data_IF_870727190412
#
_entry.id   IF_870727190412
#
_cell.length_a   1.000
_cell.length_b   1.000
_cell.length_c   1.000
_cell.angle_alpha   90.00
_cell.angle_beta   90.00
_cell.angle_gamma   90.00
#
_symmetry.space_group_name_H-M   'P 1'
#
loop_
_entity.id
_entity.type
_entity.pdbx_description
1 polymer ?
#
# COMPACT_ATOMS: atom_id res chain seq x y z
N UNK A 1 17.12 -14.06 -28.27
CA UNK A 1 17.23 -13.53 -26.89
C UNK A 1 17.07 -15.39 -25.99
N UNK A 2 17.21 -16.07 -25.37
CA UNK A 2 17.19 -16.85 -24.68
C UNK A 2 16.30 -16.81 -23.49
N UNK A 3 14.72 -16.96 -23.85
CA UNK A 3 13.84 -16.66 -23.13
C UNK A 3 13.53 -17.55 -22.05
N UNK A 4 14.94 -17.88 -20.84
CA UNK A 4 15.05 -18.56 -19.86
C UNK A 4 14.41 -17.84 -18.39
N UNK A 5 12.88 -18.26 -18.47
CA UNK A 5 12.28 -17.32 -17.35
C UNK A 5 13.06 -18.25 -15.97
N UNK A 6 13.96 -17.40 -15.88
CA UNK A 6 14.88 -17.48 -13.98
C UNK A 6 13.61 -17.65 -12.73
N UNK A 7 14.47 -18.71 -11.92
CA UNK A 7 13.44 -18.87 -11.04
C UNK A 7 13.06 -17.60 -10.23
N UNK A 8 14.03 -16.47 -10.38
CA UNK A 8 13.98 -15.68 -9.30
C UNK A 8 12.93 -14.64 -9.94
N UNK A 9 12.58 -14.78 -11.16
CA UNK A 9 11.75 -13.77 -12.01
C UNK A 9 10.26 -14.60 -11.92
N UNK A 10 10.38 -15.79 -11.87
CA UNK A 10 8.93 -16.79 -11.78
C UNK A 10 8.61 -17.04 -10.42
N UNK A 11 9.39 -16.54 -9.53
CA UNK A 11 8.56 -16.22 -8.15
C UNK A 11 8.49 -14.75 -8.02
N UNK A 12 8.90 -14.34 -8.60
CA UNK A 12 8.44 -12.73 -8.27
C UNK A 12 6.71 -13.12 -9.17
N UNK A 13 6.71 -13.06 -10.40
CA UNK A 13 4.82 -13.41 -10.68
C UNK A 13 4.51 -13.68 -9.68
N UNK A 14 4.77 -14.82 -9.76
CA UNK A 14 3.71 -15.84 -8.43
C UNK A 14 3.62 -15.15 -7.52
N UNK A 15 4.78 -14.08 -7.19
CA UNK A 15 3.55 -13.16 -5.65
C UNK A 15 2.86 -12.34 -6.37
N UNK A 16 3.17 -12.07 -7.12
CA UNK A 16 2.53 -10.32 -7.36
C UNK A 16 1.09 -11.18 -7.91
N UNK A 17 0.87 -12.32 -8.59
CA UNK A 17 -0.59 -12.72 -9.15
C UNK A 17 -0.77 -13.39 -8.28
N UNK A 18 -0.71 -14.38 -7.36
CA UNK A 18 -1.57 -14.64 -6.53
C UNK A 18 -1.65 -14.72 -4.81
N UNK A 19 -0.22 -13.86 -4.69
CA UNK A 19 -0.10 -13.29 -2.80
C UNK A 19 0.39 -14.23 -2.16
N UNK A 20 -1.48 -14.68 -1.33
CA UNK A 20 -1.45 -15.61 -0.57
C UNK A 20 -2.15 -16.80 -0.61
N UNK A 21 -2.89 -16.89 -2.12
CA UNK A 21 -3.52 -17.31 -2.40
C UNK A 21 -2.77 -19.20 -3.01
N UNK A 22 -3.61 -19.92 -3.52
CA UNK A 22 -3.12 -21.13 -3.89
C UNK A 22 -3.25 -21.02 -5.57
N UNK A 23 -2.53 -21.90 -5.98
CA UNK A 23 -1.99 -22.14 -7.43
C UNK A 23 -1.79 -23.07 -8.17
N UNK A 24 -2.46 -23.20 -8.68
CA UNK A 24 -1.72 -24.71 -9.95
C UNK A 24 -0.97 -24.84 -11.21
N UNK A 25 -0.32 -25.47 -11.70
CA UNK A 25 0.52 -25.03 -12.66
C UNK A 25 -0.14 -24.96 -14.18
N UNK A 26 -1.23 -25.29 -14.25
CA UNK A 26 -2.64 -25.09 -14.89
C UNK A 26 -2.94 -23.70 -15.19
N UNK A 27 -3.25 -22.75 -13.74
CA UNK A 27 -3.77 -21.40 -13.53
C UNK A 27 -2.68 -20.64 -13.74
N UNK A 28 -1.15 -20.86 -13.74
CA UNK A 28 0.20 -20.15 -13.88
C UNK A 28 0.56 -20.09 -14.97
N UNK A 29 0.15 -20.87 -15.74
CA UNK A 29 0.78 -21.51 -17.66
C UNK A 29 -0.54 -20.34 -17.90
N UNK A 30 -1.63 -20.27 -17.90
CA UNK A 30 -2.78 -19.28 -18.66
C UNK A 30 -1.95 -17.93 -18.56
N UNK A 31 -2.53 -17.74 -17.19
CA UNK A 31 -2.05 -16.42 -16.72
C UNK A 31 -1.12 -15.76 -17.19
N UNK A 32 0.17 -16.27 -17.13
CA UNK A 32 1.31 -16.00 -17.61
C UNK A 32 1.31 -15.83 -19.30
N UNK A 33 0.67 -16.39 -19.60
CA UNK A 33 0.53 -16.47 -21.06
C UNK A 33 -0.60 -15.09 -21.75
N UNK A 34 -1.30 -15.09 -20.84
CA UNK A 34 -2.38 -13.89 -20.72
C UNK A 34 -1.51 -12.51 -20.31
N UNK A 35 -1.02 -12.45 -19.52
CA UNK A 35 0.21 -11.27 -19.50
C UNK A 35 1.43 -11.08 -20.37
N UNK A 36 1.34 -12.03 -21.01
CA UNK A 36 3.04 -11.62 -22.06
C UNK A 36 2.06 -11.50 -23.45
N UNK A 37 0.97 -11.86 -23.45
CA UNK A 37 0.48 -11.42 -24.40
C UNK A 37 1.17 -11.41 -25.98
N UNK A 38 1.65 -13.01 -25.89
CA UNK A 38 2.59 -13.49 -27.18
C UNK A 38 2.10 -14.07 -27.89
N UNK A 39 2.49 -13.98 -29.43
CA UNK A 39 1.98 -15.06 -30.59
C UNK A 39 3.04 -15.93 -30.82
N UNK A 40 4.29 -15.32 -30.08
CA UNK A 40 5.84 -16.36 -30.36
C UNK A 40 5.60 -17.77 -29.67
N UNK A 41 5.81 -18.50 -30.66
CA UNK A 41 5.32 -20.29 -30.83
C UNK A 41 6.26 -20.87 -29.38
N UNK A 42 8.02 -20.01 -29.52
CA UNK A 42 8.80 -20.05 -28.54
C UNK A 42 8.43 -19.65 -27.08
N UNK A 43 7.83 -18.91 -27.11
CA UNK A 43 7.24 -18.03 -25.82
C UNK A 43 5.98 -19.63 -25.25
N UNK A 44 5.48 -19.57 -26.33
CA UNK A 44 4.10 -20.82 -26.03
C UNK A 44 4.63 -21.66 -24.94
N UNK A 45 5.44 -22.40 -25.82
CA UNK A 45 6.30 -23.39 -25.61
C UNK A 45 6.93 -23.30 -24.07
N UNK A 46 7.70 -22.38 -23.74
CA UNK A 46 8.26 -22.21 -22.34
C UNK A 46 7.23 -22.26 -21.31
N UNK A 47 6.08 -21.25 -21.42
CA UNK A 47 5.28 -21.35 -20.49
C UNK A 47 4.21 -22.49 -20.91
N UNK A 48 4.25 -23.20 -21.26
CA UNK A 48 3.36 -24.49 -21.39
C UNK A 48 3.20 -25.15 -19.75
N UNK A 49 1.85 -25.50 -19.38
CA UNK A 49 1.70 -25.85 -18.30
C UNK A 49 2.80 -27.78 -17.36
N UNK A 50 3.67 -28.03 -18.53
CA UNK A 50 4.45 -29.05 -18.20
C UNK A 50 5.71 -28.31 -17.81
N UNK A 51 5.92 -27.33 -18.82
CA UNK A 51 7.30 -26.47 -18.10
C UNK A 51 7.35 -25.64 -16.84
N UNK A 52 6.31 -25.16 -16.36
CA UNK A 52 5.85 -24.58 -15.63
C UNK A 52 5.82 -25.27 -14.52
N UNK A 53 5.22 -26.63 -14.56
CA UNK A 53 4.92 -27.62 -13.58
C UNK A 53 6.73 -28.26 -12.87
N UNK A 54 7.58 -27.99 -13.59
CA UNK A 54 8.61 -28.56 -13.42
C UNK A 54 9.65 -27.26 -12.80
N UNK A 55 9.06 -26.28 -13.03
CA UNK A 55 9.75 -24.90 -12.29
C UNK A 55 9.31 -25.18 -11.06
N UNK A 56 7.63 -25.06 -10.77
CA UNK A 56 7.13 -24.42 -9.47
C UNK A 56 7.76 -26.35 -8.78
N UNK A 57 8.06 -27.31 -9.34
CA UNK A 57 8.61 -28.53 -9.13
C UNK A 57 10.24 -27.32 -7.99
N UNK A 58 10.56 -27.64 -9.35
CA UNK A 58 11.88 -26.47 -8.69
C UNK A 58 11.75 -25.90 -7.76
N UNK A 59 11.20 -24.84 -7.71
CA UNK A 59 10.73 -23.82 -6.64
C UNK A 59 10.35 -24.57 -5.08
N UNK A 60 9.55 -25.37 -4.93
CA UNK A 60 9.44 -26.10 -3.85
C UNK A 60 10.37 -26.88 -3.43
N UNK A 61 11.20 -27.61 -3.97
CA UNK A 61 12.58 -28.39 -3.46
C UNK A 61 13.43 -26.93 -3.49
N UNK A 62 13.86 -25.84 -3.68
CA UNK A 62 14.26 -24.80 -3.22
C UNK A 62 13.63 -24.24 -2.08
N UNK A 63 12.93 -24.94 -1.36
CA UNK A 63 12.04 -24.08 -0.14
C UNK A 63 11.79 -23.10 -0.13
N UNK A 64 10.83 -22.92 -1.29
CA UNK A 64 10.09 -21.39 -1.45
C UNK A 64 8.43 -21.78 -1.45
N UNK A 65 8.45 -22.36 -2.20
CA UNK A 65 6.85 -23.33 -2.19
C UNK A 65 6.71 -24.22 -0.84
N UNK A 66 5.28 -24.39 -0.48
CA UNK A 66 4.82 -25.25 0.07
C UNK A 66 3.72 -25.65 -0.94
N UNK A 67 3.23 -27.28 -0.72
CA UNK A 67 2.41 -27.83 -1.95
C UNK A 67 1.34 -28.72 -1.29
N UNK A 68 0.34 -29.04 -1.66
CA UNK A 68 -0.71 -29.84 -1.14
C UNK A 68 -1.20 -30.71 -2.48
N UNK A 69 -1.45 -31.78 -2.52
CA UNK A 69 -2.22 -33.04 -3.42
C UNK A 69 -3.82 -32.70 -3.24
N UNK A 70 -4.42 -32.76 -4.27
CA UNK A 70 -5.87 -32.55 -4.40
C UNK A 70 -6.10 -33.57 -5.60
N UNK A 71 -7.33 -33.84 -5.62
CA UNK A 71 -8.25 -34.66 -6.30
C UNK A 71 -8.78 -34.20 -7.40
N UNK A 72 -7.45 -34.33 -9.08
CA UNK A 72 -8.50 -33.73 -9.77
C UNK A 72 -9.87 -34.11 -10.20
N UNK A 73 -10.54 -32.69 -10.46
CA UNK A 73 -12.14 -32.67 -11.44
C UNK A 73 -11.69 -33.14 -12.80
N UNK A 74 -13.05 -33.89 -13.36
CA UNK A 74 -12.86 -34.15 -14.52
C UNK A 74 -14.49 -34.50 -15.39
N UNK A 75 -14.46 -33.47 -16.38
CA UNK A 75 -15.89 -33.92 -16.84
C UNK A 75 -15.80 -35.67 -17.83
N UNK A 76 -16.57 -35.83 -17.83
CA UNK A 76 -16.92 -37.46 -18.13
C UNK A 76 -17.15 -37.04 -19.86
N UNK A 77 -17.33 -38.16 -20.89
CA UNK A 77 -17.94 -38.18 -21.93
C UNK A 77 -19.50 -37.40 -21.55
N UNK A 78 -20.09 -38.23 -20.79
CA UNK A 78 -21.85 -37.83 -20.45
C UNK A 78 -21.89 -36.55 -19.30
N UNK A 79 -20.91 -36.05 -19.65
CA UNK A 79 -20.81 -34.25 -18.43
C UNK A 79 -20.68 -34.79 -17.10
N UNK A 80 -20.61 -35.81 -16.86
CA UNK A 80 -20.88 -36.27 -15.33
C UNK A 80 -19.36 -35.50 -14.50
N UNK A 81 -19.37 -35.03 -13.03
CA UNK A 81 -17.79 -34.42 -12.57
C UNK A 81 -17.44 -35.68 -11.80
N UNK A 82 -16.37 -36.64 -12.91
CA UNK A 82 -15.81 -37.78 -11.80
C UNK A 82 -14.14 -37.41 -11.24
N UNK A 83 -13.78 -37.54 -10.23
CA UNK A 83 -11.94 -37.63 -9.56
C UNK A 83 -10.61 -38.41 -10.17
N UNK A 84 -10.46 -38.17 -11.16
CA UNK A 84 -9.74 -38.89 -12.03
C UNK A 84 -7.67 -38.37 -12.09
N UNK A 85 -7.57 -39.14 -11.32
CA UNK A 85 -5.87 -38.55 -10.67
C UNK A 85 -5.32 -37.28 -9.50
N UNK A 86 -4.46 -36.88 -9.67
CA UNK A 86 -4.31 -35.96 -8.30
C UNK A 86 -3.58 -34.69 -9.71
N UNK A 87 -3.92 -33.15 -8.64
CA UNK A 87 -2.82 -32.23 -9.31
C UNK A 87 -2.42 -31.54 -7.56
N UNK A 88 -1.42 -30.67 -8.01
CA UNK A 88 -0.54 -30.21 -6.90
C UNK A 88 -0.98 -28.64 -6.67
N UNK A 89 -1.48 -28.20 -5.63
CA UNK A 89 -1.61 -26.88 -4.97
C UNK A 89 -0.51 -26.37 -4.86
N UNK A 90 0.16 -25.29 -4.80
CA UNK A 90 1.34 -24.57 -4.62
C UNK A 90 1.06 -23.29 -4.02
N UNK A 91 1.87 -22.61 -2.85
CA UNK A 91 1.49 -21.87 -2.81
C UNK A 91 2.58 -21.48 -1.90
N UNK A 92 3.21 -19.96 -2.00
CA UNK A 92 4.42 -19.10 -0.95
C UNK A 92 4.75 -19.54 0.33
N UNK A 93 5.45 -19.70 0.74
CA UNK A 93 5.72 -19.73 2.04
C UNK A 93 6.51 -18.90 2.42
N UNK A 94 6.90 -18.90 4.10
CA UNK A 94 7.38 -17.92 4.80
C UNK A 94 8.90 -17.48 4.08
N UNK A 95 9.77 -18.72 3.81
CA UNK A 95 11.01 -18.55 2.91
C UNK A 95 11.03 -17.69 1.91
N UNK A 96 9.95 -18.33 1.10
CA UNK A 96 9.83 -17.89 -0.42
C UNK A 96 9.59 -16.29 -0.38
N UNK A 97 8.92 -16.13 0.58
CA UNK A 97 8.31 -14.41 1.02
C UNK A 97 9.57 -13.59 1.42
N UNK A 98 10.27 -14.29 2.31
CA UNK A 98 11.61 -13.50 2.70
C UNK A 98 12.87 -13.34 2.16
N UNK A 99 12.68 -14.51 0.55
CA UNK A 99 13.48 -14.76 -0.75
C UNK A 99 13.34 -13.23 -1.55
N UNK A 100 12.10 -13.04 -1.82
CA UNK A 100 11.73 -12.32 -2.44
C UNK A 100 12.06 -10.85 -1.80
N UNK A 101 11.49 -11.00 -0.94
CA UNK A 101 12.42 -9.42 0.28
C UNK A 101 13.95 -8.98 -0.25
N UNK A 102 14.35 -10.29 -0.02
CA UNK A 102 16.39 -10.29 -0.48
C UNK A 102 16.37 -9.95 -1.86
N UNK A 103 15.19 -10.66 -2.82
CA UNK A 103 15.68 -10.40 -4.22
C UNK A 103 15.26 -8.77 -4.75
N UNK A 104 14.22 -8.44 -4.08
CA UNK A 104 13.74 -7.07 -3.75
C UNK A 104 15.31 -5.51 -3.65
N UNK A 105 16.02 -6.33 -2.84
CA UNK A 105 17.16 -5.55 -2.10
C UNK A 105 16.89 -4.39 -1.21
N UNK A 106 17.90 -4.01 -0.75
CA UNK A 106 17.41 -3.14 0.21
C UNK A 106 16.63 -1.50 -0.49
N UNK A 107 15.81 -1.40 0.49
CA UNK A 107 14.65 -0.06 -0.06
C UNK A 107 15.07 0.64 -0.61
N UNK A 108 15.93 1.59 -1.01
CA UNK A 108 16.44 2.64 -1.93
C UNK A 108 16.60 2.27 -3.64
N UNK A 109 16.90 0.99 -3.81
CA UNK A 109 16.82 0.56 -5.32
C UNK A 109 15.37 0.21 -5.41
N UNK A 110 14.99 -0.26 -4.49
CA UNK A 110 13.34 -0.79 -4.76
C UNK A 110 12.29 0.10 -5.05
N UNK A 111 13.00 1.68 -3.92
CA UNK A 111 12.45 3.24 -4.55
C UNK A 111 12.58 3.52 -5.93
N UNK A 112 13.35 3.27 -6.81
CA UNK A 112 13.97 3.62 -8.13
C UNK A 112 12.65 2.53 -8.86
N UNK A 113 12.34 1.56 -8.63
CA UNK A 113 11.95 0.50 -9.78
C UNK A 113 10.10 0.79 -9.27
N UNK A 114 9.72 1.19 -7.65
CA UNK A 114 8.54 1.57 -7.30
C UNK A 114 8.68 2.81 -7.76
N UNK A 115 9.19 4.20 -8.49
CA UNK A 115 8.49 5.10 -8.79
C UNK A 115 8.62 5.13 -10.07
N UNK A 116 9.39 4.14 -10.89
CA UNK A 116 9.13 4.15 -12.14
C UNK A 116 8.11 2.53 -12.50
N UNK A 117 7.67 2.07 -11.79
CA UNK A 117 6.73 1.12 -12.03
C UNK A 117 5.14 1.41 -11.62
N UNK A 118 4.80 0.77 -12.03
CA UNK A 118 2.92 0.88 -12.17
C UNK A 118 2.40 0.90 -10.62
N UNK A 119 2.95 0.15 -9.74
CA UNK A 119 2.59 0.03 -8.46
C UNK A 119 2.75 0.85 -7.52
N UNK A 120 4.09 1.51 -7.50
CA UNK A 120 4.14 2.96 -6.84
C UNK A 120 3.11 3.97 -6.80
N UNK A 121 2.67 4.67 -8.21
CA UNK A 121 1.47 5.10 -8.52
C UNK A 121 0.04 4.52 -8.54
N UNK A 122 -0.25 3.43 -8.07
CA UNK A 122 -1.42 2.66 -7.17
C UNK A 122 -1.54 2.87 -6.30
N UNK A 123 -0.67 2.85 -4.90
CA UNK A 123 -0.63 2.76 -3.84
C UNK A 123 -0.82 3.98 -3.66
N UNK A 124 -0.13 5.22 -4.56
CA UNK A 124 -0.16 6.56 -4.18
C UNK A 124 -1.99 6.87 -4.42
N UNK A 125 -2.21 6.61 -6.13
CA UNK A 125 -3.55 6.41 -6.14
C UNK A 125 -4.96 6.24 -5.09
N UNK A 126 -4.56 5.30 -4.27
CA UNK A 126 -5.37 4.55 -3.24
C UNK A 126 -5.50 5.51 -1.63
N UNK A 127 -4.21 5.94 -1.36
CA UNK A 127 -4.20 6.68 -0.71
C UNK A 127 -4.48 8.11 -1.08
N UNK A 128 -4.67 8.71 -2.14
CA UNK A 128 -5.24 9.80 -2.72
C UNK A 128 -6.81 9.97 -2.82
N UNK A 129 -7.09 8.56 -3.05
CA UNK A 129 -8.62 8.19 -3.04
C UNK A 129 -9.72 7.65 -1.72
N UNK A 130 -8.51 7.66 -0.67
CA UNK A 130 -8.97 7.16 0.47
C UNK A 130 -9.23 7.81 1.31
N UNK A 131 -7.67 9.03 1.42
CA UNK A 131 -7.89 10.46 2.62
C UNK A 131 -8.12 11.82 1.45
N UNK A 132 -8.55 12.67 1.98
CA UNK A 132 -8.87 13.83 1.48
C UNK A 132 -7.96 14.96 2.10
N UNK A 133 -7.74 14.54 2.75
CA UNK A 133 -6.73 15.83 3.46
C UNK A 133 -5.20 15.47 3.01
N UNK A 134 -4.27 16.49 2.37
CA UNK A 134 -2.86 16.27 2.18
C UNK A 134 -2.04 16.44 3.30
N UNK A 135 -2.34 16.44 4.68
CA UNK A 135 -1.87 15.84 5.64
C UNK A 135 -1.99 14.43 5.68
N UNK A 136 -3.40 14.22 5.81
CA UNK A 136 -3.26 12.42 5.99
C UNK A 136 -2.60 12.11 5.56
N UNK A 137 -2.53 12.02 3.56
CA UNK A 137 -2.13 11.29 3.23
C UNK A 137 -0.33 11.29 2.99
N UNK A 138 0.02 12.52 3.69
CA UNK A 138 1.45 12.76 4.24
C UNK A 138 1.87 11.75 5.71
N UNK A 139 0.86 11.74 6.03
CA UNK A 139 1.42 10.88 7.75
C UNK A 139 0.78 9.44 7.67
N UNK A 140 -0.23 9.48 6.63
CA UNK A 140 -0.29 7.58 6.37
C UNK A 140 1.03 7.16 5.29
N UNK A 141 1.96 7.89 4.89
CA UNK A 141 2.98 7.64 3.93
C UNK A 141 4.15 7.14 4.87
N UNK A 142 4.22 8.60 5.84
CA UNK A 142 4.74 8.67 7.17
C UNK A 142 4.75 7.22 8.42
N UNK A 143 3.90 6.85 8.40
CA UNK A 143 3.57 5.89 9.04
C UNK A 143 4.22 4.81 8.57
N UNK A 144 4.07 4.65 7.13
CA UNK A 144 3.79 3.41 6.09
C UNK A 144 5.34 3.19 6.10
N UNK A 145 6.56 4.37 6.12
CA UNK A 145 7.74 4.38 6.17
C UNK A 145 8.13 4.20 7.53
N UNK A 146 7.69 4.48 8.94
CA UNK A 146 8.33 4.22 9.90
C UNK A 146 8.50 2.54 10.25
N UNK A 147 10.12 2.65 10.65
CA UNK A 147 9.97 1.10 11.02
C UNK A 147 9.92 0.68 12.02
N UNK A 148 9.03 1.53 12.78
CA UNK A 148 8.16 0.45 14.01
C UNK A 148 7.37 -0.13 14.16
N UNK A 149 6.73 -0.44 13.30
CA UNK A 149 4.94 -1.38 13.56
C UNK A 149 5.74 -2.50 12.47
N UNK A 150 7.08 -2.65 12.46
CA UNK A 150 7.72 -4.10 11.89
C UNK A 150 8.84 -5.02 12.31
N UNK A 151 8.31 -5.03 13.46
CA UNK A 151 9.53 -5.91 14.81
C UNK A 151 8.51 -7.45 14.91
N UNK A 152 8.95 -8.52 14.43
CA UNK A 152 8.46 -9.84 14.90
C UNK A 152 7.97 -10.46 16.28
N UNK A 153 8.57 -9.35 17.02
CA UNK A 153 8.08 -10.01 18.60
C UNK A 153 6.36 -9.12 18.82
N UNK A 154 5.99 -8.16 18.36
CA UNK A 154 4.51 -7.35 18.96
C UNK A 154 3.63 -8.26 19.18
N UNK A 155 3.21 -8.91 18.43
CA UNK A 155 1.86 -10.14 18.18
C UNK A 155 2.07 -10.86 19.55
N UNK A 156 3.11 -10.96 20.63
CA UNK A 156 3.12 -11.81 21.79
C UNK A 156 3.13 -10.72 23.12
N UNK A 157 2.91 -9.60 22.66
CA UNK A 157 3.14 -8.88 24.17
C UNK A 157 2.03 -8.07 23.89
N UNK A 158 0.40 -7.67 23.66
CA UNK A 158 -0.95 -6.83 24.11
C UNK A 158 -0.15 -5.96 24.20
N UNK A 159 -0.03 -5.56 25.39
CA UNK A 159 0.38 -4.36 26.15
C UNK A 159 1.02 -2.99 25.27
N UNK A 160 2.17 -3.72 24.51
CA UNK A 160 2.68 -2.54 23.45
C UNK A 160 2.12 -2.30 22.30
N UNK A 161 0.65 -3.12 22.09
CA UNK A 161 0.27 -2.59 20.98
C UNK A 161 -0.96 -1.60 21.35
N UNK A 162 -1.42 -1.79 22.69
CA UNK A 162 -2.05 -0.61 22.98
C UNK A 162 -1.42 0.40 23.13
N UNK A 163 0.03 0.77 24.13
CA UNK A 163 0.59 1.81 23.72
C UNK A 163 0.72 2.48 22.63
N UNK A 164 0.90 1.73 21.15
CA UNK A 164 1.00 2.15 19.90
C UNK A 164 -0.36 2.21 19.67
N UNK A 165 -2.08 2.40 19.54
CA UNK A 165 -2.75 2.79 19.75
C UNK A 165 -2.93 4.01 20.39
N UNK A 166 -2.98 3.84 21.18
CA UNK A 166 -2.64 5.02 22.48
C UNK A 166 -1.72 6.10 21.99
N UNK A 167 -0.67 5.95 21.03
CA UNK A 167 0.39 6.64 20.46
C UNK A 167 -0.54 7.35 19.11
N UNK A 168 -0.88 6.38 18.40
CA UNK A 168 -1.93 7.17 16.96
C UNK A 168 -3.25 7.89 17.64
N UNK A 169 -4.06 7.33 18.47
CA UNK A 169 -4.99 8.47 19.44
C UNK A 169 -4.47 9.49 19.47
N UNK A 170 -3.36 9.62 20.68
CA UNK A 170 -2.71 10.93 20.74
C UNK A 170 -2.09 11.89 19.66
N UNK A 171 -1.87 11.15 18.41
CA UNK A 171 -0.87 11.79 17.57
C UNK A 171 -2.57 12.69 16.78
N UNK A 172 -3.40 12.00 16.18
CA UNK A 172 -4.47 12.20 15.77
C UNK A 172 -4.88 13.07 16.71
N UNK A 173 -5.13 13.03 17.84
CA UNK A 173 -5.38 14.05 19.32
C UNK A 173 -4.87 15.38 18.74
N UNK A 174 -3.67 14.94 18.63
CA UNK A 174 -2.59 16.60 18.70
C UNK A 174 -2.84 17.39 17.39
N UNK A 175 -2.99 16.87 16.39
CA UNK A 175 -3.13 17.38 14.97
C UNK A 175 -4.97 17.88 14.69
N UNK A 176 -5.72 17.30 15.51
CA UNK A 176 -6.62 18.39 15.50
C UNK A 176 -6.66 19.25 16.35
N UNK A 177 -5.64 19.38 18.01
CA UNK A 177 -5.82 20.48 18.71
C UNK A 177 -4.95 21.37 17.98
N UNK A 178 -3.92 20.90 17.03
CA UNK A 178 -3.28 21.84 16.42
C UNK A 178 -3.75 22.80 15.16
N UNK A 179 -4.93 22.56 14.17
CA UNK A 179 -6.20 22.52 13.35
C UNK A 179 -6.81 23.88 14.26
N UNK A 180 -7.25 23.32 15.55
CA UNK A 180 -7.54 24.62 16.40
C UNK A 180 -7.34 25.54 16.53
N UNK A 181 -6.24 25.46 17.15
CA UNK A 181 -4.99 26.43 17.65
C UNK A 181 -5.00 27.78 16.16
N UNK A 182 -4.64 26.84 15.11
CA UNK A 182 -4.54 27.66 13.83
C UNK A 182 -5.67 28.51 13.70
N UNK A 183 -6.95 27.71 13.39
CA UNK A 183 -8.41 28.37 13.95
C UNK A 183 -8.13 29.55 14.64
N UNK A 184 -8.01 29.26 15.76
CA UNK A 184 -8.42 29.99 17.04
C UNK A 184 -7.09 31.40 16.67
N UNK A 185 -6.32 31.11 15.99
CA UNK A 185 -5.28 32.39 15.93
C UNK A 185 -5.56 32.74 14.86
N UNK A 186 -6.03 32.80 14.06
CA UNK A 186 -7.06 33.54 12.63
C UNK A 186 -8.22 34.75 13.11
N UNK A 187 -8.89 33.89 14.11
CA UNK A 187 -9.94 34.23 14.98
C UNK A 187 -9.47 35.40 15.47
N UNK A 188 -8.42 35.56 16.33
CA UNK A 188 -7.89 36.26 17.08
C UNK A 188 -7.41 37.66 16.24
N UNK A 189 -6.69 37.12 15.43
CA UNK A 189 -5.89 38.20 14.43
C UNK A 189 -7.01 39.04 13.34
N UNK A 190 -8.55 38.93 13.23
CA UNK A 190 -9.62 38.92 13.22
C UNK A 190 -9.76 40.45 13.79
N UNK A 191 -10.43 39.86 15.20
CA UNK A 191 -10.50 40.63 16.35
C UNK A 191 -9.56 41.44 16.82
N UNK A 192 -8.53 41.31 16.69
CA UNK A 192 -7.39 42.47 16.95
C UNK A 192 -7.36 43.51 16.00
N UNK A 193 -7.82 42.85 14.64
CA UNK A 193 -7.64 44.36 13.47
C UNK A 193 -9.02 45.14 13.87
N UNK A 194 -10.44 44.58 14.35
CA UNK A 194 -11.55 44.96 14.58
C UNK A 194 -11.13 46.28 15.63
N UNK A 195 -10.57 45.28 16.54
CA UNK A 195 -10.47 46.09 17.71
C UNK A 195 -9.68 47.63 17.60
N UNK A 196 -8.64 47.98 16.55
CA UNK A 196 -7.88 48.68 16.35
C UNK A 196 -8.56 49.77 15.05
N UNK A 197 -9.64 49.19 14.40
CA UNK A 197 -10.44 49.94 13.25
C UNK A 197 -11.79 50.40 14.24
N UNK A 198 -11.88 50.05 16.06
CA UNK A 198 -12.97 50.89 16.28
C UNK A 198 -12.17 51.59 17.18
N UNK A 199 -11.07 51.49 17.48
CA UNK A 199 -10.33 52.58 18.50
C UNK A 199 -9.79 53.76 17.44
N UNK A 200 -9.48 53.76 16.08
CA UNK A 200 -9.06 54.83 15.49
C UNK A 200 -10.57 55.41 15.03
N UNK A 201 -11.79 55.05 14.95
CA UNK A 201 -13.11 55.76 15.05
C UNK A 201 -13.32 56.33 16.41
N UNK A 202 -13.39 55.38 17.29
CA UNK A 202 -13.26 56.61 18.58
C UNK A 202 -12.38 57.63 18.94
N UNK A 203 -11.61 57.51 18.18
CA UNK A 203 -10.19 58.94 17.93
C UNK A 203 -10.80 59.85 17.33
N UNK A 204 -11.38 59.65 16.48
CA UNK A 204 -12.13 60.18 15.79
C UNK A 204 -13.15 61.14 15.75
N UNK A 205 -14.13 60.48 16.58
CA UNK A 205 -15.02 60.94 17.19
C UNK A 205 -14.80 61.83 18.42
N UNK A 206 -14.10 61.23 19.23
CA UNK A 206 -13.45 62.54 19.94
C UNK A 206 -12.70 63.37 19.70
N UNK A 207 -12.45 63.73 18.47
CA UNK A 207 -11.51 64.73 17.61
C UNK A 207 -13.10 65.72 17.73
N UNK A 208 -13.36 65.21 16.79
CA UNK A 208 -15.31 66.10 16.11
C UNK A 208 -15.52 66.43 17.63
N UNK A 209 -16.05 65.90 18.45
CA UNK A 209 -16.49 66.00 20.07
C UNK A 209 -15.63 67.15 20.57
N UNK A 210 -14.10 67.55 20.28
CA UNK A 210 -13.73 68.51 21.04
C UNK A 210 -13.52 69.92 20.35
N UNK A 211 -14.07 69.77 18.48
CA UNK A 211 -14.09 70.60 17.67
C UNK A 211 -15.56 71.12 17.99
N UNK A 212 -16.69 70.64 18.10
CA UNK A 212 -17.94 71.17 18.32
C UNK A 212 -18.05 71.76 20.14
N UNK A 213 -17.46 70.95 21.19
CA UNK A 213 -17.31 71.81 22.28
C UNK A 213 -16.68 73.31 22.16
N UNK A 214 -16.01 73.09 21.26
CA UNK A 214 -15.30 74.93 21.17
C UNK A 214 -15.93 75.80 20.25
N UNK A 215 -16.80 75.21 19.38
CA UNK A 215 -17.77 75.90 18.56
C UNK A 215 -19.05 76.46 19.38
N UNK A 216 -19.23 76.40 20.30
CA UNK A 216 -20.37 76.22 21.32
C UNK A 216 -20.06 77.36 22.14
N UNK A 217 -18.73 78.07 22.41
CA UNK A 217 -17.93 79.01 23.61
C UNK A 217 -17.99 80.40 22.95
#
# INVERSE_FOLDING_TARGET
MNYILDFRTLLLFLATLYKDSEFDSVTVSKDLLTILTSKDEKIIKRFSSKQISNDLRRLYMMGFLRRRKVKRECRTKSGETCYRGYKYMYQINNQGWRYILHLIGPKDEFEEILKKSREGAIIKKLMDEIYESDLEKELAWELYKSKHLKRKGYRRFPQKYKIIEKIIEASVELAEKEKEIERLRQELKEKDKIIEELKNQLEECTKLLKIVHHSHR
#
